data_IF_360519502247
#
_entry.id   IF_360519502247
#
_cell.length_a   1.000
_cell.length_b   1.000
_cell.length_c   1.000
_cell.angle_alpha   90.00
_cell.angle_beta   90.00
_cell.angle_gamma   90.00
#
_symmetry.space_group_name_H-M   'P 1'
#
loop_
_entity.id
_entity.type
_entity.pdbx_description
1 polymer ?
#
# COMPACT_ATOMS: atom_id res chain seq x y z
N UNK A 1 -22.50 15.52 -9.85
CA UNK A 1 -23.05 15.39 -8.58
C UNK A 1 -23.33 13.76 -8.55
N UNK A 2 -23.83 13.29 -9.82
CA UNK A 2 -23.85 11.80 -9.99
C UNK A 2 -22.45 11.01 -10.03
N UNK A 3 -21.58 11.95 -9.99
CA UNK A 3 -20.17 11.13 -10.12
C UNK A 3 -19.62 10.71 -8.83
N UNK A 4 -19.60 11.83 -8.21
CA UNK A 4 -19.90 11.94 -6.40
C UNK A 4 -20.05 10.91 -5.95
N UNK A 5 -21.21 10.73 -5.93
CA UNK A 5 -22.08 9.29 -4.95
C UNK A 5 -21.63 8.24 -5.49
N UNK A 6 -21.10 8.21 -7.13
CA UNK A 6 -20.51 6.58 -7.33
C UNK A 6 -19.49 6.21 -7.07
N UNK A 7 -18.45 7.10 -6.86
CA UNK A 7 -16.96 7.88 -5.70
C UNK A 7 -17.64 6.85 -4.58
N UNK A 8 -18.10 7.71 -4.37
CA UNK A 8 -18.38 7.17 -2.67
C UNK A 8 -19.15 5.70 -2.69
N UNK A 9 -19.61 5.34 -3.73
CA UNK A 9 -20.13 3.60 -3.61
C UNK A 9 -18.56 2.80 -3.72
N UNK A 10 -17.72 3.61 -4.45
CA UNK A 10 -16.25 2.41 -4.85
C UNK A 10 -15.92 2.63 -3.99
N UNK A 11 -15.76 3.77 -3.02
CA UNK A 11 -14.69 3.98 -1.67
C UNK A 11 -15.36 3.00 -0.48
N UNK A 12 -16.66 2.72 -0.63
CA UNK A 12 -17.43 1.79 0.41
C UNK A 12 -16.62 0.32 0.43
N UNK A 13 -16.16 0.19 -1.36
CA UNK A 13 -15.87 -1.22 -1.29
C UNK A 13 -13.89 -1.48 -1.89
N UNK A 14 -13.31 0.03 -1.28
CA UNK A 14 -11.68 -0.28 -1.48
C UNK A 14 -11.76 0.58 -0.39
N UNK A 15 -9.99 0.21 0.22
CA UNK A 15 -9.80 1.42 1.04
C UNK A 15 -8.39 1.90 0.48
N UNK A 16 -8.02 3.02 0.28
CA UNK A 16 -7.18 3.34 -0.71
C UNK A 16 -6.06 4.13 0.76
N UNK A 17 -4.90 3.73 0.96
CA UNK A 17 -3.54 4.37 1.94
C UNK A 17 -2.62 5.16 0.56
N UNK A 18 -2.19 5.71 0.90
CA UNK A 18 -0.98 6.33 0.32
C UNK A 18 0.12 6.33 1.22
N UNK A 19 0.56 5.95 1.30
CA UNK A 19 2.15 5.66 1.95
C UNK A 19 3.35 6.90 2.14
N UNK A 20 3.41 7.87 0.35
CA UNK A 20 3.76 8.38 0.53
C UNK A 20 3.81 9.98 1.23
N UNK A 21 4.21 10.29 2.65
CA UNK A 21 3.43 10.74 3.45
C UNK A 21 2.77 11.84 4.34
N UNK A 22 1.35 10.75 3.54
CA UNK A 22 0.25 11.33 4.48
C UNK A 22 -0.34 10.55 5.27
N UNK A 23 -1.08 10.80 6.24
CA UNK A 23 -1.79 10.08 7.09
C UNK A 23 -3.18 9.43 6.58
N UNK A 24 -3.06 9.87 5.27
CA UNK A 24 -4.58 9.54 4.65
C UNK A 24 -4.73 8.00 4.73
N UNK A 25 -5.57 7.33 5.87
CA UNK A 25 -5.64 6.27 6.21
C UNK A 25 -7.57 6.25 5.87
N UNK A 26 -7.75 5.29 5.57
CA UNK A 26 -9.45 4.99 5.42
C UNK A 26 -9.87 4.01 6.75
N UNK A 27 -11.27 3.36 6.69
CA UNK A 27 -11.27 3.44 8.10
C UNK A 27 -10.80 2.10 8.88
N UNK A 28 -10.20 1.10 7.65
CA UNK A 28 -9.88 0.13 8.29
C UNK A 28 -8.13 -0.27 8.26
N UNK A 29 -7.58 1.06 8.06
CA UNK A 29 -6.27 0.79 7.57
C UNK A 29 -5.40 2.16 8.23
N UNK A 30 -4.20 1.85 9.06
CA UNK A 30 -3.49 2.83 9.24
C UNK A 30 -1.84 2.47 8.42
N UNK A 31 -1.37 3.60 8.52
CA UNK A 31 0.51 3.92 7.89
C UNK A 31 0.95 3.58 9.15
N UNK A 32 1.53 2.94 9.46
CA UNK A 32 2.54 2.53 10.23
C UNK A 32 4.12 2.60 10.06
N UNK A 33 4.65 2.80 8.83
CA UNK A 33 5.45 2.93 8.93
C UNK A 33 6.13 2.85 7.33
N UNK A 34 7.73 3.25 6.92
CA UNK A 34 8.00 2.50 5.82
C UNK A 34 9.39 3.48 5.36
N UNK A 35 10.10 3.68 4.25
CA UNK A 35 11.10 4.11 4.05
C UNK A 35 12.20 3.01 3.21
N UNK A 36 13.13 3.87 2.55
CA UNK A 36 14.33 2.96 1.63
C UNK A 36 14.97 2.72 2.11
N UNK A 37 15.60 1.29 2.13
CA UNK A 37 16.21 0.77 2.53
C UNK A 37 17.63 0.47 2.10
N UNK A 38 18.82 0.16 2.27
CA UNK A 38 20.29 -0.17 1.42
C UNK A 38 20.79 -0.98 2.09
N UNK A 39 21.06 -1.96 0.93
CA UNK A 39 21.80 -2.78 2.03
C UNK A 39 23.41 -2.93 1.37
N UNK A 40 24.15 -2.78 2.15
CA UNK A 40 25.68 -2.19 1.97
C UNK A 40 26.20 -3.62 1.64
N UNK A 41 25.96 -4.71 1.73
CA UNK A 41 26.21 -5.35 1.47
C UNK A 41 26.16 -6.19 0.16
N UNK A 42 25.43 -6.27 -0.45
CA UNK A 42 24.72 -5.99 -1.44
C UNK A 42 24.50 -5.08 -2.84
N UNK A 43 24.51 -3.77 -2.27
CA UNK A 43 24.17 -2.54 -2.94
C UNK A 43 22.59 -2.55 -3.28
N UNK A 44 22.31 -3.09 -2.63
CA UNK A 44 20.86 -3.37 -3.36
C UNK A 44 19.73 -2.29 -2.29
N UNK A 45 18.55 -1.62 -3.25
CA UNK A 45 17.87 -0.80 -2.54
C UNK A 45 16.60 -1.34 -2.98
N UNK A 46 15.52 -0.64 -1.81
CA UNK A 46 14.45 -1.39 -2.36
C UNK A 46 13.40 -0.26 -0.97
N UNK A 47 12.46 -0.21 -0.98
CA UNK A 47 11.72 0.49 -0.39
C UNK A 47 10.02 -0.42 0.13
N UNK A 48 9.49 0.04 1.74
CA UNK A 48 8.42 -0.41 1.61
C UNK A 48 7.68 0.31 2.78
N UNK A 49 6.58 -0.41 3.05
CA UNK A 49 5.80 0.20 4.22
C UNK A 49 4.48 -0.90 4.85
N UNK A 50 4.45 -0.75 6.00
CA UNK A 50 3.99 -1.46 7.14
C UNK A 50 2.59 -0.35 7.50
N UNK A 51 1.45 -1.41 7.33
CA UNK A 51 0.26 -1.29 7.51
C UNK A 51 -0.36 -1.58 8.44
N UNK A 52 -0.83 -1.02 9.51
CA UNK A 52 -2.02 -1.88 10.86
C UNK A 52 -3.24 -1.77 10.54
N UNK A 53 -3.80 -3.15 10.95
CA UNK A 53 -5.32 -2.64 10.87
C UNK A 53 -5.65 -2.61 12.06
N UNK A 54 -7.00 -1.04 12.01
CA UNK A 54 -7.59 -0.72 12.99
C UNK A 54 -8.69 -1.44 13.72
N UNK A 55 -9.53 -2.26 12.46
CA UNK A 55 -10.22 -3.21 12.81
C UNK A 55 -10.84 -3.96 12.01
N UNK A 56 -11.43 -5.30 12.18
CA UNK A 56 -11.27 -6.48 11.78
C UNK A 56 -11.49 -5.65 10.22
N UNK A 57 -10.62 -6.67 9.19
CA UNK A 57 -11.22 -6.34 8.10
C UNK A 57 -12.36 -7.06 7.44
N UNK A 58 -12.86 -7.12 5.99
CA UNK A 58 -14.19 -7.95 5.80
C UNK A 58 -13.62 -9.34 5.88
N UNK A 59 -14.40 -10.17 5.78
CA UNK A 59 -14.13 -11.57 5.44
C UNK A 59 -13.13 -11.52 3.71
N UNK A 60 -12.80 -12.24 3.21
CA UNK A 60 -11.87 -12.58 2.07
C UNK A 60 -11.49 -11.53 1.50
N UNK A 61 -10.99 -10.21 2.19
CA UNK A 61 -10.76 -9.29 2.30
C UNK A 61 -9.23 -9.13 1.71
N UNK A 62 -8.90 -7.88 0.67
CA UNK A 62 -7.33 -8.87 0.04
C UNK A 62 -6.44 -8.01 -0.42
N UNK A 63 -5.21 -7.04 -0.29
CA UNK A 63 -4.56 -6.21 -0.44
C UNK A 63 -4.03 -5.96 -1.78
N UNK A 64 -4.26 -4.90 -2.54
CA UNK A 64 -3.33 -4.98 -3.60
C UNK A 64 -2.28 -3.42 -3.57
N UNK A 65 -1.00 -3.76 -3.66
CA UNK A 65 -0.35 -2.38 -3.27
C UNK A 65 0.84 -1.78 -4.87
N UNK A 66 0.51 -1.20 -5.10
CA UNK A 66 1.44 -0.60 -6.25
C UNK A 66 2.40 0.89 -6.22
N UNK A 67 3.44 -0.06 -6.17
CA UNK A 67 4.73 1.16 -5.99
C UNK A 67 5.26 1.29 -7.18
N UNK A 68 5.20 2.59 -7.32
CA UNK A 68 6.14 3.33 -7.95
C UNK A 68 8.10 3.13 -7.96
N UNK A 69 8.28 2.77 -9.28
CA UNK A 69 9.33 2.59 -8.84
C UNK A 69 10.34 3.32 -10.34
N UNK A 70 11.44 3.11 -10.22
CA UNK A 70 12.01 3.64 -11.81
C UNK A 70 11.62 3.30 -12.95
N UNK A 71 10.91 4.31 -13.82
CA UNK A 71 10.71 3.33 -14.96
C UNK A 71 9.34 2.55 -14.88
N UNK A 72 8.41 2.44 -13.68
CA UNK A 72 7.02 2.45 -13.74
C UNK A 72 6.80 1.52 -12.60
N UNK A 73 6.11 0.75 -12.41
CA UNK A 73 5.88 0.04 -11.14
C UNK A 73 5.55 -1.00 -10.65
N UNK A 74 5.31 -1.56 -9.44
CA UNK A 74 5.12 -2.82 -9.45
C UNK A 74 4.06 -2.86 -8.06
N UNK A 75 3.67 -4.08 -8.61
CA UNK A 75 2.35 -4.39 -7.65
C UNK A 75 2.33 -6.01 -7.33
N UNK A 76 2.13 -5.67 -5.81
CA UNK A 76 1.99 -7.07 -5.24
C UNK A 76 0.27 -7.00 -4.71
N UNK A 77 0.45 -8.47 -4.55
CA UNK A 77 -1.03 -8.54 -4.15
C UNK A 77 -1.23 -9.60 -3.19
N UNK A 78 -1.87 -9.36 -1.65
CA UNK A 78 -2.21 -10.50 -0.75
C UNK A 78 -3.25 -10.49 -0.31
N UNK A 79 -3.96 -11.67 0.18
CA UNK A 79 -4.60 -11.97 0.89
C UNK A 79 -4.90 -11.35 2.44
N UNK A 80 -5.63 -11.07 2.61
CA UNK A 80 -5.76 -10.49 3.89
C UNK A 80 -6.15 -12.08 5.07
N UNK A 81 -5.46 -11.84 6.03
CA UNK A 81 -5.44 -12.84 6.90
C UNK A 81 -5.77 -12.99 8.57
N UNK A 82 -6.41 -13.88 8.60
CA UNK A 82 -7.31 -13.83 9.84
C UNK A 82 -6.65 -13.43 11.00
N UNK A 83 -6.74 -12.45 11.72
CA UNK A 83 -5.65 -12.56 12.91
C UNK A 83 -4.49 -11.71 13.35
N UNK A 84 -4.00 -11.33 11.81
CA UNK A 84 -2.76 -10.68 11.75
C UNK A 84 -3.41 -8.99 11.68
N UNK A 85 -2.55 -8.23 12.32
CA UNK A 85 -2.70 -6.63 12.90
C UNK A 85 -1.76 -6.11 12.03
N UNK A 86 -0.63 -6.60 11.47
CA UNK A 86 0.00 -5.80 10.59
C UNK A 86 0.87 -6.30 9.18
N UNK A 87 0.42 -5.47 8.38
CA UNK A 87 1.47 -6.37 7.08
C UNK A 87 2.47 -5.16 6.47
N UNK A 88 3.70 -5.85 6.09
CA UNK A 88 4.60 -5.36 5.26
C UNK A 88 4.55 -5.58 4.14
N UNK A 89 4.69 -4.69 3.17
CA UNK A 89 4.69 -4.62 1.82
C UNK A 89 6.24 -3.83 1.20
N UNK A 90 6.78 -4.94 0.17
CA UNK A 90 7.94 -4.23 0.08
C UNK A 90 7.97 -4.15 -1.77
N UNK A 91 8.90 -3.47 -2.14
CA UNK A 91 9.44 -3.54 -3.94
C UNK A 91 10.51 -4.65 -3.52
N UNK A 92 11.09 -5.12 -5.01
CA UNK A 92 12.16 -6.03 -5.32
C UNK A 92 12.93 -4.96 -5.20
N UNK A 93 14.40 -5.27 -5.64
CA UNK A 93 15.75 -4.49 -5.53
C UNK A 93 15.30 -3.50 -6.81
N UNK A 94 16.09 -2.45 -6.70
CA UNK A 94 15.62 -1.40 -7.23
C UNK A 94 16.95 -0.89 -8.02
N UNK A 95 16.98 -0.10 -9.17
CA UNK A 95 18.00 0.64 -9.75
C UNK A 95 17.46 1.47 -10.03
N UNK A 96 18.21 2.43 -10.42
CA UNK A 96 18.30 4.21 -10.82
C UNK A 96 17.19 4.69 -9.99
N UNK A 97 17.22 4.66 -8.50
CA UNK A 97 16.58 5.19 -7.83
C UNK A 97 17.13 7.02 -7.90
N UNK A 98 16.45 7.67 -7.80
CA UNK A 98 16.61 9.44 -8.22
C UNK A 98 16.77 9.97 -6.39
N UNK A 99 17.73 10.41 -6.54
CA UNK A 99 17.84 11.30 -4.30
C UNK A 99 16.57 12.49 -5.04
N UNK A 100 16.31 12.66 -3.89
CA UNK A 100 15.19 13.87 -4.08
C UNK A 100 13.76 13.62 -4.99
N UNK A 101 13.74 12.03 -5.63
CA UNK A 101 12.18 12.09 -6.29
C UNK A 101 11.63 11.02 -4.67
N UNK A 102 10.44 11.41 -4.60
CA UNK A 102 9.31 11.09 -3.89
C UNK A 102 8.54 9.85 -4.66
N UNK A 103 8.66 8.84 -4.18
CA UNK A 103 8.46 7.49 -4.97
C UNK A 103 6.90 7.19 -3.93
N UNK A 104 6.05 7.13 -5.08
CA UNK A 104 4.34 6.68 -4.08
C UNK A 104 4.17 5.26 -3.99
N UNK A 105 3.66 4.83 -2.81
CA UNK A 105 3.41 3.53 -2.32
C UNK A 105 2.03 3.86 -2.56
N UNK A 106 0.56 3.03 -2.97
CA UNK A 106 -0.65 2.71 -2.84
C UNK A 106 -1.28 1.48 -2.20
N UNK A 107 -1.78 1.88 -1.60
CA UNK A 107 -2.27 0.44 -0.49
C UNK A 107 -3.90 0.21 -1.14
N UNK A 108 -4.30 -0.69 -1.69
CA UNK A 108 -5.65 -0.74 -1.69
C UNK A 108 -6.18 -2.22 -1.21
N UNK A 109 -7.23 -1.77 -0.10
CA UNK A 109 -7.86 -3.28 0.35
C UNK A 109 -9.24 -3.14 -0.13
N UNK A 110 -9.35 -4.29 -0.64
CA UNK A 110 -10.31 -4.86 -1.72
C UNK A 110 -11.49 -5.95 -0.41
N UNK A 111 -12.70 -5.45 -0.56
CA UNK A 111 -13.42 -6.74 0.51
C UNK A 111 -14.09 -7.73 -0.83
N UNK A 112 -13.94 -9.21 -0.60
CA UNK A 112 -14.69 -10.16 -1.52
C UNK A 112 -15.77 -9.29 -2.24
N UNK A 113 -15.61 -9.85 -3.46
CA UNK A 113 -16.47 -9.58 -4.65
C UNK A 113 -16.13 -7.60 -5.44
N UNK A 114 -15.17 -6.85 -4.62
CA UNK A 114 -14.91 -6.04 -5.10
C UNK A 114 -13.59 -5.44 -6.13
#
# INVERSE_FOLDING_TARGET
MFHSRRLALLLLAATVLTACGDEAAGPYLDYAGGGFVFNYRTANHYYGLVVRQKKPLPEDSSFEVRFEVPGGEQVQREPARAGRLQYKFQTGDLEGIEAGHPYRAVVILRAAGG
#
